data_IF_442303663606
#
_entry.id   IF_442303663606
#
_cell.length_a   1.000
_cell.length_b   1.000
_cell.length_c   1.000
_cell.angle_alpha   90.00
_cell.angle_beta   90.00
_cell.angle_gamma   90.00
#
_symmetry.space_group_name_H-M   'P 1'
#
loop_
_entity.id
_entity.type
_entity.pdbx_description
1 polymer ?
#
# COMPACT_ATOMS: atom_id res chain seq x y z
N UNK A 1 0.49 13.78 -1.67
CA UNK A 1 0.48 12.47 -1.12
C UNK A 1 -0.69 11.79 -1.50
N UNK A 2 -1.66 12.10 -1.80
CA UNK A 2 -2.59 11.00 -3.12
C UNK A 2 -1.69 10.65 -4.21
N UNK A 3 -0.73 11.29 -4.57
CA UNK A 3 0.36 11.10 -5.85
C UNK A 3 1.18 9.90 -5.10
N UNK A 4 1.83 9.96 -4.27
CA UNK A 4 2.46 9.14 -3.31
C UNK A 4 1.87 7.52 -3.15
N UNK A 5 0.80 7.76 -3.12
CA UNK A 5 -0.01 6.64 -2.79
C UNK A 5 -0.34 5.80 -4.36
N UNK A 6 -0.67 6.66 -5.64
CA UNK A 6 -0.54 5.90 -6.73
C UNK A 6 0.71 5.29 -6.99
N UNK A 7 1.65 6.08 -7.25
CA UNK A 7 3.07 5.84 -7.50
C UNK A 7 3.90 4.40 -6.68
N UNK A 8 3.16 4.56 -5.69
CA UNK A 8 3.90 3.25 -4.98
C UNK A 8 2.91 1.88 -5.42
N UNK A 9 1.62 2.10 -5.34
CA UNK A 9 0.80 1.15 -5.91
C UNK A 9 1.41 0.77 -7.38
N UNK A 10 1.66 1.58 -8.10
CA UNK A 10 2.22 1.34 -9.97
C UNK A 10 3.48 0.50 -9.29
N UNK A 11 4.03 0.87 -8.85
CA UNK A 11 5.41 0.08 -8.01
C UNK A 11 5.14 -1.11 -7.77
N UNK A 12 4.15 -1.53 -6.98
CA UNK A 12 3.89 -2.40 -6.52
C UNK A 12 3.18 -3.67 -7.68
N UNK A 13 2.77 -3.46 -8.43
CA UNK A 13 1.69 -3.73 -9.71
C UNK A 13 2.85 -4.55 -10.35
N UNK A 14 4.29 -3.25 -10.82
CA UNK A 14 5.53 -3.94 -12.18
C UNK A 14 6.14 -4.82 -11.17
N UNK A 15 6.31 -4.60 -9.90
CA UNK A 15 7.41 -5.69 -9.50
C UNK A 15 6.83 -7.13 -9.10
N UNK A 16 5.42 -6.64 -9.18
CA UNK A 16 4.75 -8.55 -8.64
C UNK A 16 4.30 -9.07 -10.15
N UNK A 17 4.21 -8.22 -11.10
CA UNK A 17 3.89 -8.24 -12.73
C UNK A 17 4.76 -9.60 -12.66
N UNK A 18 4.32 -10.90 -13.45
CA UNK A 18 4.74 -11.97 -13.73
C UNK A 18 5.61 -12.96 -12.56
N UNK A 19 5.55 -12.56 -11.46
CA UNK A 19 6.28 -12.80 -9.96
C UNK A 19 5.11 -13.80 -9.45
N UNK A 20 5.59 -14.60 -8.51
CA UNK A 20 4.56 -15.71 -8.15
C UNK A 20 4.87 -15.49 -6.36
N UNK A 21 4.39 -15.90 -6.08
CA UNK A 21 4.13 -15.59 -4.30
C UNK A 21 5.59 -16.51 -3.81
N UNK A 22 6.06 -17.55 -4.41
CA UNK A 22 6.98 -18.24 -3.76
C UNK A 22 8.29 -17.31 -4.19
N UNK A 23 8.75 -16.69 -5.45
CA UNK A 23 9.68 -15.60 -5.81
C UNK A 23 9.82 -14.79 -5.08
N UNK A 24 8.29 -14.00 -4.46
CA UNK A 24 8.52 -13.09 -3.68
C UNK A 24 9.30 -13.38 -2.15
N UNK A 25 8.36 -14.20 -1.74
CA UNK A 25 9.16 -15.02 -0.27
C UNK A 25 10.84 -15.15 -0.43
N UNK A 26 11.06 -15.84 -1.47
CA UNK A 26 12.35 -16.03 -1.81
C UNK A 26 13.44 -14.85 -2.38
N UNK A 27 12.82 -14.22 -3.07
CA UNK A 27 13.78 -12.91 -3.42
C UNK A 27 13.91 -11.95 -2.15
N UNK A 28 15.13 -12.03 -1.89
CA UNK A 28 15.31 -10.50 -0.39
C UNK A 28 15.07 -9.22 -1.12
N UNK A 29 15.47 -9.01 -2.30
CA UNK A 29 15.61 -7.91 -2.87
C UNK A 29 14.50 -7.18 -2.66
N UNK A 30 13.66 -8.11 -3.77
CA UNK A 30 12.56 -7.91 -4.29
C UNK A 30 11.02 -8.05 -3.10
N UNK A 31 11.55 -8.77 -1.92
CA UNK A 31 10.52 -8.74 -0.88
C UNK A 31 11.00 -7.05 -0.18
N UNK A 32 11.98 -7.02 0.19
CA UNK A 32 12.39 -5.60 0.95
C UNK A 32 11.49 -3.97 -0.13
N UNK A 33 11.67 -4.35 -1.75
CA UNK A 33 10.92 -3.53 -2.33
C UNK A 33 9.53 -3.24 -2.02
N UNK A 34 9.08 -4.47 -2.42
CA UNK A 34 7.59 -4.39 -2.00
C UNK A 34 7.10 -4.23 -0.95
N UNK A 35 7.37 -4.58 0.27
CA UNK A 35 7.58 -4.29 1.90
C UNK A 35 7.52 -2.51 1.88
N UNK A 36 8.83 -1.92 1.08
CA UNK A 36 9.08 -0.22 1.47
C UNK A 36 7.99 0.07 0.56
N UNK A 37 7.33 -0.31 -0.14
CA UNK A 37 6.21 0.34 -1.19
C UNK A 37 4.84 0.47 -0.32
N UNK A 38 4.70 -0.49 0.39
CA UNK A 38 3.59 -0.96 1.08
C UNK A 38 3.63 0.16 2.31
N UNK A 39 4.95 0.40 3.24
CA UNK A 39 5.26 1.35 3.72
C UNK A 39 4.92 2.73 3.20
N UNK A 40 5.22 3.23 2.22
CA UNK A 40 4.63 4.11 1.59
C UNK A 40 3.51 4.69 0.98
N UNK A 41 2.73 3.72 1.60
CA UNK A 41 1.17 3.71 0.91
C UNK A 41 1.09 4.05 2.51
N UNK A 42 1.15 3.32 3.36
CA UNK A 42 0.47 3.67 4.67
C UNK A 42 1.45 5.53 5.38
N UNK A 43 2.89 5.55 5.36
CA UNK A 43 3.10 6.99 5.35
C UNK A 43 2.19 7.77 4.91
N UNK A 44 1.87 7.87 3.28
CA UNK A 44 0.95 9.06 2.62
C UNK A 44 -0.12 8.81 3.42
N UNK A 45 -0.91 8.29 3.70
CA UNK A 45 -2.21 7.73 4.19
C UNK A 45 -2.12 8.59 5.45
N UNK A 46 -1.03 8.29 6.41
CA UNK A 46 -1.04 9.15 7.74
C UNK A 46 -0.46 10.30 7.42
N UNK A 47 0.22 10.40 6.52
CA UNK A 47 -0.02 12.41 6.36
C UNK A 47 -0.95 12.93 5.81
N UNK A 48 -2.03 12.36 5.44
CA UNK A 48 -2.90 13.13 4.84
C UNK A 48 -3.67 13.53 6.21
N UNK A 49 -4.53 14.91 5.69
CA UNK A 49 -5.54 15.65 6.82
C UNK A 49 -6.41 14.67 7.48
N UNK A 50 -6.77 14.50 8.56
CA UNK A 50 -7.85 14.29 9.36
C UNK A 50 -9.13 14.40 9.00
N UNK A 51 -9.45 16.00 8.41
CA UNK A 51 -10.41 16.43 7.12
C UNK A 51 -10.75 15.54 6.42
N UNK A 52 -9.89 14.88 5.25
CA UNK A 52 -9.63 14.87 4.19
C UNK A 52 -10.14 13.04 4.63
N UNK A 53 -9.75 12.39 5.42
CA UNK A 53 -9.99 11.03 5.39
C UNK A 53 -11.69 11.26 6.29
N UNK A 54 -11.49 11.63 6.76
CA UNK A 54 -13.37 11.93 6.81
C UNK A 54 -14.06 12.04 5.95
N UNK A 55 -13.43 12.84 4.96
CA UNK A 55 -14.64 12.95 4.21
C UNK A 55 -14.69 11.97 3.13
N UNK A 56 -13.68 11.12 3.25
CA UNK A 56 -13.85 9.80 2.45
C UNK A 56 -13.29 8.72 2.98
N UNK A 57 -14.62 8.57 4.23
CA UNK A 57 -15.11 7.33 4.78
C UNK A 57 -14.69 5.66 4.35
N UNK A 58 -15.17 5.93 2.64
CA UNK A 58 -15.04 4.62 2.29
C UNK A 58 -13.46 4.02 1.61
N UNK A 59 -12.45 4.57 2.34
CA UNK A 59 -11.24 4.12 2.04
C UNK A 59 -11.05 3.83 3.57
N UNK A 60 -10.76 2.31 4.22
CA UNK A 60 -10.55 2.14 5.53
C UNK A 60 -8.72 2.82 5.81
N UNK A 61 -8.62 4.15 6.48
CA UNK A 61 -7.76 4.98 6.69
C UNK A 61 -6.63 4.28 7.67
N UNK A 62 -7.63 3.59 8.91
CA UNK A 62 -6.68 3.20 9.89
C UNK A 62 -5.79 1.84 9.82
N UNK A 63 -6.97 1.19 8.98
CA UNK A 63 -6.38 -0.03 8.55
C UNK A 63 -4.83 -0.08 7.62
N UNK A 64 -5.30 0.86 6.82
CA UNK A 64 -3.71 1.03 5.92
C UNK A 64 -2.42 1.76 7.12
N UNK A 65 -3.25 2.44 8.08
CA UNK A 65 -1.94 2.83 8.84
C UNK A 65 -1.09 2.30 9.77
N UNK A 66 -2.60 0.88 10.24
CA UNK A 66 -1.90 0.20 11.25
C UNK A 66 -1.47 -0.97 10.25
N UNK A 67 -1.42 -1.21 9.00
CA UNK A 67 -0.29 -2.12 8.41
C UNK A 67 0.94 -1.34 8.09
N UNK A 68 0.91 -0.20 8.21
CA UNK A 68 2.50 0.81 8.06
C UNK A 68 3.09 0.30 9.31
N UNK A 69 2.69 0.27 10.59
CA UNK A 69 3.06 0.02 11.80
C UNK A 69 3.37 -0.97 11.96
N UNK A 70 2.65 -2.03 11.32
CA UNK A 70 3.31 -3.33 11.66
C UNK A 70 4.70 -3.56 10.89
N UNK A 71 4.23 -3.06 9.56
CA UNK A 71 5.68 -3.65 8.36
C UNK A 71 7.30 -2.53 9.23
N UNK A 72 6.83 -1.36 9.61
CA UNK A 72 8.14 -0.72 10.08
C UNK A 72 8.98 -1.23 11.37
N UNK A 73 7.44 -1.53 12.68
CA UNK A 73 7.78 -1.61 14.16
C UNK A 73 8.06 -3.41 14.28
N UNK A 74 7.34 -3.96 13.21
CA UNK A 74 7.39 -5.48 13.98
C UNK A 74 7.79 -6.05 12.47
N UNK A 75 8.30 -5.67 11.85
CA UNK A 75 9.72 -6.26 10.63
C UNK A 75 9.63 -8.03 10.95
N UNK A 76 10.12 -8.61 11.94
CA UNK A 76 10.12 -9.81 12.17
C UNK A 76 8.94 -11.08 12.22
N UNK A 77 7.70 -10.04 12.52
CA UNK A 77 6.43 -10.57 12.46
C UNK A 77 5.48 -10.29 11.04
N UNK A 78 5.74 -10.32 10.10
CA UNK A 78 5.21 -9.70 8.74
C UNK A 78 4.81 -10.72 8.70
N UNK A 79 3.75 -11.61 7.82
CA UNK A 79 3.14 -12.53 7.10
C UNK A 79 3.35 -11.93 5.66
N UNK A 80 3.77 -13.01 4.93
CA UNK A 80 4.28 -12.71 3.42
C UNK A 80 3.05 -13.17 3.15
N UNK A 81 2.13 -14.17 3.35
CA UNK A 81 0.63 -14.49 2.77
C UNK A 81 -0.26 -13.10 3.06
N UNK A 82 -0.03 -12.61 4.21
CA UNK A 82 -1.08 -10.60 3.87
C UNK A 82 -0.82 -9.88 3.58
N UNK A 83 0.76 -10.09 3.15
CA UNK A 83 0.94 -8.84 2.04
C UNK A 83 1.14 -9.55 1.15
N UNK A 84 1.23 -10.47 0.54
CA UNK A 84 0.54 -10.73 -0.92
C UNK A 84 -1.37 -11.08 -1.24
N UNK A 85 -1.22 -11.33 -0.80
CA UNK A 85 -3.16 -11.12 -0.35
C UNK A 85 -3.48 -9.49 -0.61
N UNK A 86 -2.88 -8.76 0.19
CA UNK A 86 -2.89 -7.18 0.28
C UNK A 86 -2.68 -6.50 -1.60
N UNK A 87 -1.63 -7.42 -1.96
CA UNK A 87 -1.66 -6.66 -3.68
C UNK A 87 -2.50 -7.00 -4.08
N UNK A 88 -2.89 -8.35 -4.24
CA UNK A 88 -3.51 -9.29 -5.23
C UNK A 88 -4.95 -8.91 -4.98
N UNK A 89 -5.48 -8.02 -4.25
CA UNK A 89 -7.09 -7.75 -3.48
C UNK A 89 -7.68 -6.40 -3.39
N UNK A 90 -6.73 -5.53 -2.59
CA UNK A 90 -6.64 -4.16 -2.13
C UNK A 90 -6.51 -3.21 -2.93
N UNK A 91 -5.20 -3.28 -3.74
CA UNK A 91 -4.82 -2.02 -3.93
C UNK A 91 -5.50 -1.60 -5.18
N UNK A 92 -5.54 -2.95 -6.07
CA UNK A 92 -6.49 -1.85 -7.41
C UNK A 92 -7.80 -1.17 -7.22
N UNK A 93 -8.63 -1.32 -5.94
CA UNK A 93 -9.79 -0.78 -5.49
C UNK A 93 -9.23 0.75 -4.90
N UNK A 94 -7.72 0.44 -4.45
CA UNK A 94 -7.68 1.84 -3.66
C UNK A 94 -6.79 2.42 -4.45
N UNK A 95 -6.40 1.93 -5.55
CA UNK A 95 -6.03 2.86 -6.39
C UNK A 95 -7.13 3.85 -7.18
N UNK A 96 -8.47 3.20 -7.83
CA UNK A 96 -9.30 3.61 -8.26
C UNK A 96 -9.87 4.76 -7.26
N UNK A 97 -9.64 4.49 -5.91
CA UNK A 97 -10.29 5.45 -5.11
C UNK A 97 -9.55 6.76 -5.21
N UNK A 98 -8.75 6.30 -4.86
CA UNK A 98 -7.03 7.89 -4.66
C UNK A 98 -7.44 8.15 -6.11
N UNK A 99 -7.21 8.00 -7.61
CA UNK A 99 -7.42 9.14 -8.43
C UNK A 99 -8.54 9.44 -8.75
N UNK A 100 -10.16 9.14 -8.17
CA UNK A 100 -10.70 9.61 -8.51
C UNK A 100 -10.88 11.16 -7.55
N UNK A 101 -10.11 11.10 -6.27
CA UNK A 101 -9.98 12.10 -5.48
C UNK A 101 -9.24 12.76 -5.78
N UNK A 102 -8.24 12.38 -6.09
CA UNK A 102 -6.91 13.53 -7.21
C UNK A 102 -7.31 13.99 -8.00
N UNK A 103 -8.40 13.77 -8.95
CA UNK A 103 -9.00 14.48 -9.75
C UNK A 103 -9.70 15.25 -9.29
N UNK A 104 -10.94 15.39 -8.30
CA UNK A 104 -11.59 15.94 -7.88
C UNK A 104 -10.49 17.30 -6.95
N UNK A 105 -9.63 17.16 -7.27
CA UNK A 105 -8.67 18.40 -6.45
C UNK A 105 -8.15 18.83 -6.93
N UNK A 106 -7.97 18.31 -8.93
CA UNK A 106 -7.49 19.35 -9.64
C UNK A 106 -8.49 20.27 -10.74
#
# INVERSE_FOLDING_TARGET
>A
RLSHIIEAIDNLFEFTKDTSFEEYKNNKILRFAIIKNLEIIGEAAYLLTNEFKEKHPEVEWKVIIGMRHVLVYGYYQISDEMVWATIQTELLPLKEKVELYKRKLE
#
